data_IF_336996101740
#
_entry.id   IF_336996101740
#
_cell.length_a   1.000
_cell.length_b   1.000
_cell.length_c   1.000
_cell.angle_alpha   90.00
_cell.angle_beta   90.00
_cell.angle_gamma   90.00
#
_symmetry.space_group_name_H-M   'P 1'
#
loop_
_entity.id
_entity.type
_entity.pdbx_description
1 polymer ?
#
# COMPACT_ATOMS: atom_id res chain seq x y z
N UNK A 1 -2.04 1.76 -4.89
CA UNK A 1 -2.05 0.48 -4.42
C UNK A 1 -3.67 -0.20 -4.25
N UNK A 2 -4.01 -1.03 -4.31
CA UNK A 2 -4.77 -1.48 -3.38
C UNK A 2 -4.89 -3.06 -2.83
N UNK A 3 -4.75 -2.92 -1.29
CA UNK A 3 -4.76 -4.33 -0.99
C UNK A 3 -6.32 -4.59 -0.34
N UNK A 4 -6.41 -5.74 -0.52
CA UNK A 4 -7.33 -6.69 -1.10
C UNK A 4 -7.44 -7.08 0.50
N UNK A 5 -8.77 -7.63 1.22
CA UNK A 5 -8.94 -7.64 2.15
C UNK A 5 -9.30 -9.33 2.16
N UNK A 6 -8.85 -10.19 3.47
CA UNK A 6 -9.07 -11.47 2.84
C UNK A 6 -10.83 -11.86 3.61
N UNK A 7 -11.40 -10.78 4.28
CA UNK A 7 -12.58 -11.02 4.47
C UNK A 7 -13.45 -11.05 3.80
N UNK A 8 -14.32 -12.40 3.71
CA UNK A 8 -15.02 -12.45 1.94
C UNK A 8 -16.02 -11.74 1.79
N UNK A 9 -16.34 -10.91 2.27
CA UNK A 9 -17.91 -9.35 2.90
C UNK A 9 -16.95 -8.50 1.79
N UNK A 10 -15.67 -8.44 3.08
CA UNK A 10 -15.27 -6.66 2.72
C UNK A 10 -14.59 -6.78 1.54
N UNK A 11 -14.13 -7.73 1.06
CA UNK A 11 -13.37 -8.33 -0.37
C UNK A 11 -14.46 -7.97 -1.67
N UNK A 12 -15.63 -7.77 -1.35
CA UNK A 12 -16.22 -7.69 -2.20
C UNK A 12 -16.23 -5.95 -2.99
N UNK A 13 -16.12 -5.27 -1.92
CA UNK A 13 -15.93 -3.54 -2.20
C UNK A 13 -15.14 -3.56 -2.62
N UNK A 14 -13.26 -4.20 -2.29
CA UNK A 14 -12.10 -4.33 -2.40
C UNK A 14 -12.07 -4.33 -4.14
N UNK A 15 -12.70 -5.40 -4.33
CA UNK A 15 -12.90 -5.56 -6.14
C UNK A 15 -13.67 -5.37 -6.73
N UNK A 16 -14.63 -4.12 -6.16
CA UNK A 16 -15.46 -3.33 -6.57
C UNK A 16 -14.71 -2.57 -7.52
N UNK A 17 -14.16 -1.22 -5.99
CA UNK A 17 -13.63 -0.53 -6.58
C UNK A 17 -11.95 -0.58 -7.63
N UNK A 18 -11.48 -2.22 -7.15
CA UNK A 18 -10.32 -2.66 -8.39
C UNK A 18 -10.98 -2.26 -9.47
N UNK A 19 -11.85 -2.92 -9.75
CA UNK A 19 -12.66 -2.81 -11.24
C UNK A 19 -12.70 -1.13 -11.81
N UNK A 20 -13.42 -0.36 -11.05
CA UNK A 20 -13.95 1.12 -11.10
C UNK A 20 -12.41 1.99 -11.82
N UNK A 21 -10.93 1.86 -10.34
CA UNK A 21 -10.33 1.96 -10.90
C UNK A 21 -9.68 2.08 -12.25
N UNK A 22 -9.37 0.55 -12.74
CA UNK A 22 -8.74 0.21 -13.71
C UNK A 22 -9.55 0.16 -15.43
N UNK A 23 -10.93 0.81 -14.89
CA UNK A 23 -12.23 0.84 -16.38
C UNK A 23 -11.70 2.49 -16.41
N UNK A 24 -11.62 3.09 -15.37
CA UNK A 24 -11.58 4.70 -15.70
C UNK A 24 -10.35 4.65 -16.25
N UNK A 25 -9.30 4.56 -16.28
CA UNK A 25 -8.06 4.32 -16.78
C UNK A 25 -6.97 5.80 -16.76
N UNK A 26 -7.84 6.57 -15.12
CA UNK A 26 -7.28 7.70 -14.86
C UNK A 26 -5.86 7.95 -14.42
N UNK A 27 -5.07 6.68 -13.64
CA UNK A 27 -4.19 6.24 -12.74
C UNK A 27 -3.20 5.55 -13.79
N UNK A 28 -1.93 6.26 -13.81
CA UNK A 28 -1.22 5.90 -14.40
C UNK A 28 -0.48 3.91 -14.41
N UNK A 29 -0.98 3.54 -13.18
CA UNK A 29 -0.60 2.33 -12.86
C UNK A 29 -1.85 1.89 -11.50
N UNK A 30 -2.78 0.85 -11.57
CA UNK A 30 -3.36 0.42 -10.63
C UNK A 30 -2.69 -1.15 -10.16
N UNK A 31 -2.02 -1.37 -8.89
CA UNK A 31 -1.31 -2.48 -8.72
C UNK A 31 -2.74 -2.72 -7.24
N UNK A 32 -2.67 -4.35 -7.73
CA UNK A 32 -3.56 -4.66 -6.23
C UNK A 32 -2.52 -5.44 -5.65
N UNK A 33 -2.70 -5.83 -4.53
CA UNK A 33 -1.73 -6.92 -3.43
C UNK A 33 -3.22 -7.64 -2.62
N UNK A 34 -3.01 -8.98 -2.86
CA UNK A 34 -3.81 -9.73 -2.32
C UNK A 34 -3.11 -11.48 -1.78
N UNK A 35 -3.88 -12.08 -1.44
CA UNK A 35 -3.54 -13.61 -0.78
C UNK A 35 -3.94 -14.42 -2.06
N UNK A 36 -5.49 -14.61 -1.92
CA UNK A 36 -6.17 -15.35 -3.09
C UNK A 36 -6.20 -14.74 -4.46
N UNK A 37 -5.98 -15.41 -5.23
CA UNK A 37 -6.04 -15.00 -6.74
C UNK A 37 -7.81 -14.91 -7.09
N UNK A 38 -8.17 -13.99 -7.92
CA UNK A 38 -9.34 -13.68 -8.90
C UNK A 38 -9.08 -13.31 -9.58
N UNK A 39 -10.24 -13.33 -10.47
CA UNK A 39 -10.04 -13.12 -12.16
C UNK A 39 -9.95 -11.38 -12.09
N UNK A 40 -10.94 -10.38 -11.68
CA UNK A 40 -10.70 -9.24 -11.37
C UNK A 40 -8.85 -9.09 -10.98
N UNK A 41 -8.17 -9.69 -10.01
CA UNK A 41 -7.03 -9.28 -9.61
C UNK A 41 -6.19 -9.16 -10.90
N UNK A 42 -6.47 -10.54 -11.53
CA UNK A 42 -5.49 -11.32 -12.32
C UNK A 42 -5.77 -10.19 -13.78
N UNK A 43 -6.54 -9.77 -13.84
CA UNK A 43 -7.20 -8.53 -15.06
C UNK A 43 -5.96 -7.91 -15.83
N UNK A 44 -4.91 -7.47 -14.55
CA UNK A 44 -3.68 -6.50 -14.68
C UNK A 44 -2.94 -6.33 -13.63
N UNK A 45 -2.21 -5.58 -13.39
CA UNK A 45 -1.02 -5.52 -12.70
C UNK A 45 -1.26 -6.03 -11.27
N UNK A 46 -0.51 -7.00 -10.15
CA UNK A 46 -1.20 -7.57 -9.32
C UNK A 46 0.10 -7.83 -8.86
N UNK A 47 0.23 -7.95 -7.22
CA UNK A 47 0.80 -9.00 -6.43
C UNK A 47 0.11 -10.15 -5.64
N UNK A 48 0.73 -11.04 -5.69
CA UNK A 48 0.11 -12.27 -5.06
C UNK A 48 0.93 -12.78 -3.83
N UNK A 49 0.69 -12.51 -2.29
CA UNK A 49 1.46 -12.97 -1.15
C UNK A 49 1.89 -14.14 -1.35
N UNK A 50 3.32 -14.82 -0.87
CA UNK A 50 3.40 -16.19 -0.94
C UNK A 50 2.30 -16.74 -0.08
N UNK A 51 2.28 -18.50 -0.52
CA UNK A 51 1.54 -19.19 -0.04
C UNK A 51 1.44 -19.25 1.56
N UNK A 52 0.34 -19.03 2.37
CA UNK A 52 0.22 -19.20 3.83
C UNK A 52 -0.87 -19.83 4.17
N UNK A 53 -1.24 -19.82 5.03
CA UNK A 53 -2.32 -20.36 5.92
C UNK A 53 -3.72 -19.12 5.85
N UNK A 54 -4.40 -19.01 5.76
CA UNK A 54 -5.74 -17.86 6.05
C UNK A 54 -5.00 -17.29 7.26
N UNK A 55 -5.22 -15.70 6.77
CA UNK A 55 -4.78 -14.39 7.65
C UNK A 55 -6.26 -13.65 8.02
N UNK A 56 -6.17 -13.46 8.87
CA UNK A 56 -7.15 -12.19 8.95
C UNK A 56 -6.46 -10.55 8.56
N UNK A 57 -7.64 -9.82 8.14
CA UNK A 57 -6.75 -8.02 7.79
C UNK A 57 -5.59 -8.19 8.43
N UNK A 58 -5.60 -7.85 9.82
CA UNK A 58 -4.84 -7.30 11.01
C UNK A 58 -3.50 -8.25 10.95
N UNK A 59 -3.55 -9.64 9.88
CA UNK A 59 -2.26 -10.10 10.16
C UNK A 59 -1.75 -9.74 8.54
N UNK A 60 -2.35 -9.69 7.65
CA UNK A 60 -1.86 -9.51 6.02
C UNK A 60 -1.30 -7.75 6.25
N UNK A 61 -1.60 -6.89 7.04
CA UNK A 61 -1.47 -5.74 7.72
C UNK A 61 -0.04 -5.39 7.23
N UNK A 62 0.75 -6.81 7.53
CA UNK A 62 1.82 -6.79 7.70
C UNK A 62 2.56 -7.24 6.65
N UNK A 63 2.39 -7.83 6.34
CA UNK A 63 2.66 -8.02 4.86
C UNK A 63 2.56 -6.70 3.91
N UNK A 64 1.90 -6.38 3.94
CA UNK A 64 1.08 -5.23 2.79
C UNK A 64 2.05 -3.78 3.23
N UNK A 65 2.67 -3.90 4.53
CA UNK A 65 3.14 -2.75 4.48
C UNK A 65 5.02 -3.09 4.38
N UNK A 66 5.23 -4.42 4.14
CA UNK A 66 6.92 -4.77 3.73
C UNK A 66 6.69 -3.71 1.85
N UNK A 67 5.79 -4.35 1.39
CA UNK A 67 5.98 -3.81 -0.30
C UNK A 67 5.56 -2.16 -0.27
N UNK A 68 4.86 -1.65 0.82
CA UNK A 68 4.66 -0.15 0.92
C UNK A 68 6.15 0.18 1.39
N UNK A 69 6.41 -0.41 2.45
CA UNK A 69 7.96 0.32 2.81
C UNK A 69 9.04 -0.06 1.78
N UNK A 70 9.39 -0.79 0.92
CA UNK A 70 10.29 -1.21 0.30
C UNK A 70 9.74 -0.27 -0.72
N UNK A 71 8.66 0.00 -1.59
CA UNK A 71 8.29 1.04 -2.37
C UNK A 71 8.89 2.38 -2.39
N UNK A 72 8.39 2.89 -1.02
CA UNK A 72 8.74 4.11 -0.49
C UNK A 72 10.29 4.11 -0.49
N UNK A 73 10.53 3.57 0.34
CA UNK A 73 12.12 3.54 0.61
C UNK A 73 13.01 3.37 -1.10
N UNK A 74 12.59 2.29 -1.88
CA UNK A 74 13.29 2.67 -3.55
C UNK A 74 12.83 4.07 -4.33
N UNK A 75 11.33 4.60 -3.91
CA UNK A 75 11.57 5.34 -4.86
C UNK A 75 12.13 6.99 -4.15
N UNK A 76 12.18 6.85 -2.81
CA UNK A 76 13.18 8.06 -2.10
C UNK A 76 14.67 7.78 -2.78
N UNK A 77 15.38 6.88 -3.25
CA UNK A 77 16.70 6.48 -3.85
C UNK A 77 16.73 7.01 -5.37
N UNK A 78 15.45 6.05 -5.73
CA UNK A 78 15.13 6.64 -7.06
C UNK A 78 15.46 8.12 -7.60
N UNK A 79 14.44 9.25 -6.70
CA UNK A 79 14.40 10.42 -6.66
C UNK A 79 15.76 11.23 -6.28
N UNK A 80 17.01 10.84 -5.79
CA UNK A 80 17.97 11.14 -5.17
C UNK A 80 17.50 12.01 -3.90
N UNK A 81 16.88 11.29 -3.09
CA UNK A 81 16.81 11.76 -1.25
C UNK A 81 17.45 10.97 -0.97
N UNK A 82 17.88 11.35 0.54
CA UNK A 82 18.20 10.74 1.36
C UNK A 82 17.09 9.90 2.47
N UNK A 83 17.09 8.67 2.59
CA UNK A 83 15.64 7.97 3.50
C UNK A 83 15.73 8.08 4.44
N UNK A 84 16.55 8.24 5.25
CA UNK A 84 17.10 8.35 6.98
C UNK A 84 16.87 9.60 7.01
N UNK A 85 16.70 10.98 6.36
CA UNK A 85 16.45 12.53 6.61
C UNK A 85 16.00 13.13 5.09
N UNK A 86 14.42 12.77 4.92
CA UNK A 86 13.89 12.99 3.76
C UNK A 86 13.73 14.39 3.20
N UNK A 87 13.83 15.03 4.48
CA UNK A 87 13.22 16.56 4.51
C UNK A 87 14.07 17.54 4.64
N UNK A 88 15.12 17.59 3.70
CA UNK A 88 16.64 18.48 3.78
C UNK A 88 16.39 19.61 4.17
N UNK A 89 15.04 20.33 4.13
CA UNK A 89 14.63 21.82 4.93
C UNK A 89 14.64 21.99 6.07
N UNK A 90 14.34 20.64 6.78
CA UNK A 90 14.23 20.58 8.10
C UNK A 90 12.49 20.75 8.95
N UNK A 91 11.67 20.98 7.65
CA UNK A 91 10.18 21.27 7.40
C UNK A 91 9.20 20.18 8.41
N UNK A 92 9.80 18.81 7.86
CA UNK A 92 9.51 17.56 8.31
C UNK A 92 10.50 16.98 9.60
N UNK A 93 10.76 16.58 11.10
CA UNK A 93 11.35 16.07 11.83
C UNK A 93 11.20 14.63 11.93
N UNK A 94 11.90 13.80 12.75
CA UNK A 94 11.78 12.75 13.38
C UNK A 94 10.90 12.60 14.29
N UNK A 95 11.67 13.64 15.36
CA UNK A 95 11.09 13.82 16.26
C UNK A 95 10.20 15.34 16.13
N UNK A 96 8.69 15.36 16.52
CA UNK A 96 7.99 16.66 16.02
C UNK A 96 8.42 17.81 17.04
N UNK A 97 8.86 18.71 16.51
CA UNK A 97 9.14 20.16 16.82
C UNK A 97 7.87 21.39 16.74
N UNK A 98 7.99 22.22 18.05
CA UNK A 98 6.93 23.12 17.35
C UNK A 98 5.51 22.83 18.56
N UNK A 99 5.62 21.33 19.04
CA UNK A 99 3.89 21.18 19.59
C UNK A 99 4.18 22.46 20.64
N UNK A 100 3.28 22.69 20.97
CA UNK A 100 3.10 23.27 22.83
C UNK A 100 1.59 22.61 23.05
N UNK A 101 1.82 22.25 24.58
CA UNK A 101 1.19 21.23 25.22
C UNK A 101 0.44 22.21 25.93
N UNK A 102 -0.67 22.51 25.66
CA UNK A 102 -1.62 23.62 27.20
C UNK A 102 -2.28 22.78 28.22
N UNK A 103 -2.09 23.34 29.69
CA UNK A 103 -2.75 22.52 30.32
C UNK A 103 -4.07 22.21 30.95
#
# INVERSE_FOLDING_TARGET
>A
MVYISSHPYTRQYDLGLLTELRRDRQAMRVIAIAVETDAIIEAGPHILLPPSRSFIDMEQAFCFLMYAQVFALAQSIHVGNTPDLPSASGTINRVVQGVIIHP
#
